data_IF_419797123580
#
_entry.id   IF_419797123580
#
_cell.length_a   1.000
_cell.length_b   1.000
_cell.length_c   1.000
_cell.angle_alpha   90.00
_cell.angle_beta   90.00
_cell.angle_gamma   90.00
#
_symmetry.space_group_name_H-M   'P 1'
#
loop_
_entity.id
_entity.type
_entity.pdbx_description
1 polymer ?
#
# COMPACT_ATOMS: atom_id res chain seq x y z
N UNK A 1 -13.03 -11.41 9.56
CA UNK A 1 -13.43 -11.67 8.43
C UNK A 1 -12.83 -12.74 7.39
N UNK A 2 -13.24 -12.86 6.59
CA UNK A 2 -12.46 -13.75 5.28
C UNK A 2 -11.56 -12.65 4.44
N UNK A 3 -10.54 -12.78 4.79
CA UNK A 3 -9.49 -11.97 3.49
C UNK A 3 -9.19 -12.89 2.26
N UNK A 4 -8.68 -12.77 1.24
CA UNK A 4 -8.54 -12.72 0.20
C UNK A 4 -6.90 -12.14 -0.49
N UNK A 5 -6.41 -12.91 -0.62
CA UNK A 5 -4.89 -12.70 -0.91
C UNK A 5 -5.10 -12.76 -2.35
N UNK A 6 -4.46 -12.04 -3.44
CA UNK A 6 -4.39 -12.15 -4.75
C UNK A 6 -2.61 -11.59 -5.27
N UNK A 7 -2.31 -12.37 -5.72
CA UNK A 7 -0.55 -11.96 -6.05
C UNK A 7 -1.28 -11.49 -7.71
N UNK A 8 -0.09 -10.10 -7.82
CA UNK A 8 -0.32 -9.26 -8.94
C UNK A 8 0.33 -9.64 -9.82
N UNK A 9 0.66 -10.11 -10.80
CA UNK A 9 1.71 -10.50 -11.60
C UNK A 9 2.44 -9.52 -12.15
N UNK A 10 4.08 -10.09 -12.20
CA UNK A 10 4.82 -8.60 -12.37
C UNK A 10 4.70 -7.40 -14.03
N UNK A 11 4.08 -8.34 -14.59
CA UNK A 11 3.72 -7.49 -15.86
C UNK A 11 2.52 -6.83 -15.95
N UNK A 12 1.67 -6.74 -15.14
CA UNK A 12 0.52 -6.22 -14.55
C UNK A 12 0.86 -5.11 -13.10
N UNK A 13 2.11 -4.73 -13.04
CA UNK A 13 2.36 -3.74 -12.04
C UNK A 13 1.90 -2.21 -12.33
N UNK A 14 2.56 -2.16 -13.03
CA UNK A 14 2.40 -0.71 -13.29
C UNK A 14 1.06 0.01 -13.59
N UNK A 15 0.29 -0.74 -14.33
CA UNK A 15 -1.52 -0.83 -15.17
C UNK A 15 -1.70 -0.65 -13.58
N UNK A 16 -1.74 -2.01 -12.50
CA UNK A 16 -2.72 -2.16 -11.04
C UNK A 16 -2.00 -0.55 -10.39
N UNK A 17 -0.78 -0.79 -10.00
CA UNK A 17 -0.66 0.44 -8.88
C UNK A 17 -1.04 2.06 -9.62
N UNK A 18 -0.68 2.09 -10.80
CA UNK A 18 -1.42 3.65 -11.07
C UNK A 18 -3.02 3.62 -10.95
N UNK A 19 -3.40 1.98 -11.43
CA UNK A 19 -4.91 2.45 -11.05
C UNK A 19 -5.28 2.73 -9.33
N UNK A 20 -4.79 1.88 -8.48
CA UNK A 20 -4.69 1.89 -7.08
C UNK A 20 -4.33 3.11 -6.50
N UNK A 21 -3.57 4.28 -7.16
CA UNK A 21 -2.68 5.70 -6.72
C UNK A 21 -4.25 6.67 -6.95
N UNK A 22 -4.73 6.69 -8.33
CA UNK A 22 -5.77 7.54 -8.96
C UNK A 22 -6.91 6.91 -7.84
N UNK A 23 -7.62 5.47 -7.89
CA UNK A 23 -8.86 4.89 -6.95
C UNK A 23 -8.32 5.20 -5.45
N UNK A 24 -7.44 5.66 -4.63
CA UNK A 24 -7.24 5.38 -3.29
C UNK A 24 -6.89 6.99 -3.26
N UNK A 25 -6.19 8.02 -3.85
CA UNK A 25 -5.72 9.32 -3.87
C UNK A 25 -6.44 9.85 -2.98
N UNK A 26 -6.08 10.28 -1.78
CA UNK A 26 -6.46 11.18 -0.27
C UNK A 26 -6.96 10.11 0.45
N UNK A 27 -6.71 8.88 -0.12
CA UNK A 27 -7.17 7.79 1.01
C UNK A 27 -6.08 7.70 2.11
N UNK A 28 -6.33 7.70 3.53
CA UNK A 28 -5.69 7.53 4.66
C UNK A 28 -5.08 6.21 4.42
N UNK A 29 -3.41 6.08 4.57
CA UNK A 29 -2.97 4.96 4.46
C UNK A 29 -2.02 5.01 5.88
N UNK A 30 -1.65 3.67 6.56
CA UNK A 30 -0.46 3.66 7.41
C UNK A 30 0.48 2.87 6.30
N UNK A 31 1.88 3.32 7.08
CA UNK A 31 2.66 2.49 5.57
C UNK A 31 4.06 1.85 6.82
N UNK A 32 4.05 0.60 6.46
CA UNK A 32 4.88 -0.17 7.66
C UNK A 32 5.72 -1.25 6.88
N UNK A 33 7.14 -0.97 7.44
CA UNK A 33 8.71 -1.36 6.47
C UNK A 33 9.04 -2.49 7.62
N UNK A 34 8.67 -3.66 6.96
CA UNK A 34 9.38 -5.30 7.68
C UNK A 34 10.83 -5.91 7.23
N UNK A 35 11.87 -5.95 8.58
CA UNK A 35 12.63 -6.09 8.05
C UNK A 35 13.31 -7.17 8.82
N UNK A 36 14.42 -8.25 8.15
CA UNK A 36 15.08 -8.84 9.55
C UNK A 36 15.88 -8.45 9.87
N UNK A 37 16.58 -7.54 9.94
CA UNK A 37 17.67 -6.07 10.39
C UNK A 37 16.88 -5.66 11.31
N UNK A 38 15.92 -4.45 11.11
CA UNK A 38 15.49 -3.82 11.67
C UNK A 38 13.75 -4.00 12.70
N UNK A 39 13.30 -5.23 11.82
CA UNK A 39 11.96 -5.68 12.38
C UNK A 39 10.60 -4.73 12.14
N UNK A 40 9.58 -4.45 12.43
CA UNK A 40 8.36 -3.79 12.00
C UNK A 40 8.70 -2.55 12.21
N UNK A 41 8.92 -1.80 11.33
CA UNK A 41 9.13 0.15 11.57
C UNK A 41 7.80 0.51 10.48
N UNK A 42 7.28 1.78 11.54
CA UNK A 42 6.04 2.21 10.89
C UNK A 42 6.90 3.83 10.14
N UNK A 43 6.86 3.56 9.18
CA UNK A 43 6.75 4.81 7.98
C UNK A 43 6.36 5.68 7.97
N UNK A 44 4.55 5.55 8.38
CA UNK A 44 4.01 6.35 8.15
C UNK A 44 2.69 6.27 9.27
N UNK A 45 2.21 6.46 10.54
CA UNK A 45 1.16 5.87 11.37
C UNK A 45 -0.08 6.54 10.49
N UNK A 46 -0.45 7.85 9.99
CA UNK A 46 -1.68 7.65 9.46
C UNK A 46 -1.39 9.37 8.39
N UNK A 47 -1.27 8.74 7.29
CA UNK A 47 -1.18 10.01 5.97
C UNK A 47 -1.89 9.64 4.56
N UNK A 48 -2.25 10.55 3.99
CA UNK A 48 -3.15 10.16 2.80
C UNK A 48 -2.35 9.70 1.72
N UNK A 49 -2.35 8.80 0.95
CA UNK A 49 -2.18 8.47 -0.35
C UNK A 49 -2.10 9.36 -1.62
N UNK A 50 -0.67 9.89 -1.78
CA UNK A 50 -0.54 10.81 -2.81
C UNK A 50 -0.44 10.03 -4.24
N UNK A 51 0.36 8.89 -3.90
CA UNK A 51 1.13 8.46 -5.43
C UNK A 51 1.28 7.14 -5.27
N UNK A 52 1.58 5.81 -6.19
CA UNK A 52 2.12 4.59 -5.74
C UNK A 52 2.24 3.90 -7.34
N UNK A 53 3.67 4.14 -7.59
CA UNK A 53 3.43 3.97 -9.53
C UNK A 53 5.50 3.10 -9.02
N UNK A 54 4.89 1.92 -10.51
CA UNK A 54 6.13 1.36 -10.52
C UNK A 54 6.95 2.46 -12.02
N UNK A 55 8.39 2.85 -11.55
CA UNK A 55 9.17 3.18 -12.04
C UNK A 55 9.36 2.43 -13.38
N UNK A 56 9.07 2.80 -14.45
CA UNK A 56 9.56 2.49 -15.97
C UNK A 56 10.92 3.25 -16.88
N UNK A 57 11.52 4.18 -16.22
CA UNK A 57 12.07 4.64 -16.88
C UNK A 57 13.16 4.88 -15.95
N UNK A 58 14.90 5.47 -16.36
CA UNK A 58 16.14 6.30 -15.69
C UNK A 58 16.75 4.93 -14.76
N UNK A 59 17.31 5.39 -13.95
CA UNK A 59 18.57 4.26 -13.08
C UNK A 59 17.58 3.44 -11.83
N UNK A 60 16.27 3.78 -12.09
CA UNK A 60 15.16 3.40 -10.49
C UNK A 60 14.21 2.60 -11.23
N UNK A 61 14.20 2.22 -13.01
CA UNK A 61 13.36 1.27 -13.68
C UNK A 61 13.41 0.21 -13.01
N UNK A 62 12.39 -0.10 -12.27
CA UNK A 62 11.71 -1.43 -11.74
C UNK A 62 11.30 -1.51 -10.62
N UNK A 63 11.99 -0.05 -9.56
CA UNK A 63 11.26 0.02 -8.75
C UNK A 63 10.19 0.53 -8.16
N UNK A 64 9.07 0.42 -7.40
CA UNK A 64 8.15 1.01 -7.05
C UNK A 64 8.37 1.96 -5.66
N UNK A 65 7.60 2.98 -5.86
CA UNK A 65 7.53 4.72 -5.42
C UNK A 65 6.60 4.81 -4.74
N UNK A 66 6.20 4.88 -3.00
CA UNK A 66 5.16 5.29 -2.74
C UNK A 66 5.42 6.69 -2.09
N UNK A 67 4.13 7.40 -2.46
CA UNK A 67 4.61 8.89 -1.68
C UNK A 67 2.78 8.93 -0.59
N UNK A 68 3.00 9.64 0.23
CA UNK A 68 2.03 9.88 0.92
C UNK A 68 2.41 10.83 1.91
N UNK A 69 1.42 11.97 2.08
CA UNK A 69 0.92 13.11 2.68
C UNK A 69 0.66 14.71 2.14
N UNK A 70 0.44 15.65 2.66
CA UNK A 70 -0.41 16.56 2.53
C UNK A 70 1.12 17.69 2.19
N UNK A 71 0.30 18.81 2.53
CA UNK A 71 1.46 20.23 1.94
C UNK A 71 2.16 20.16 2.78
N UNK A 72 2.29 20.19 4.43
CA UNK A 72 2.94 20.59 5.27
C UNK A 72 3.66 19.03 5.76
N UNK A 73 3.80 17.96 5.06
CA UNK A 73 4.13 16.91 5.70
C UNK A 73 4.00 15.88 4.58
N UNK A 74 4.78 15.12 3.98
CA UNK A 74 5.13 14.08 2.97
C UNK A 74 6.51 12.85 3.27
N UNK A 75 6.46 11.89 2.85
CA UNK A 75 6.87 10.82 3.33
C UNK A 75 7.23 10.34 1.63
N UNK A 76 8.14 10.16 1.32
CA UNK A 76 8.47 9.07 -0.16
C UNK A 76 9.63 7.94 0.56
N UNK A 77 8.41 7.02 0.35
CA UNK A 77 9.53 5.49 0.25
C UNK A 77 9.64 5.19 -1.14
N UNK A 78 11.06 4.45 -1.08
CA UNK A 78 10.97 3.44 -2.64
C UNK A 78 11.90 1.78 -2.41
N UNK A 79 10.97 1.36 -2.87
CA UNK A 79 11.31 -0.24 -2.79
C UNK A 79 12.18 -0.55 -4.37
N UNK A 80 13.53 -0.83 -3.91
CA UNK A 80 14.18 -0.89 -5.28
C UNK A 80 14.21 -1.93 -5.56
N UNK A 81 14.31 -3.23 -5.03
CA UNK A 81 14.32 -4.57 -5.67
C UNK A 81 12.67 -5.19 -5.77
N UNK A 82 11.75 -4.86 -5.76
CA UNK A 82 10.49 -5.27 -5.43
C UNK A 82 10.15 -6.93 -5.95
N UNK A 83 9.88 -7.35 -5.77
CA UNK A 83 9.97 -9.06 -6.30
C UNK A 83 8.51 -10.03 -6.13
N UNK A 84 7.80 -9.19 -5.58
CA UNK A 84 6.63 -9.51 -5.49
C UNK A 84 4.90 -8.58 -5.01
N UNK A 85 3.98 -8.37 -5.54
CA UNK A 85 3.06 -7.68 -5.03
C UNK A 85 1.61 -8.30 -4.87
N UNK A 86 1.20 -8.19 -3.36
CA UNK A 86 -0.07 -8.94 -2.74
C UNK A 86 -1.25 -8.06 -2.67
N UNK A 87 -2.55 -8.26 -3.33
CA UNK A 87 -3.41 -7.39 -2.40
C UNK A 87 -4.21 -7.93 -1.90
N UNK A 88 -4.27 -7.59 -0.23
CA UNK A 88 -5.30 -8.24 0.42
C UNK A 88 -6.79 -7.98 0.09
N UNK A 89 -7.53 -8.14 -0.26
CA UNK A 89 -9.04 -7.89 -0.08
C UNK A 89 -10.02 -8.51 0.77
N UNK A 90 -11.04 -7.24 0.98
CA UNK A 90 -12.31 -8.08 2.12
C UNK A 90 -12.74 -9.24 1.56
N UNK A 91 -13.42 -10.13 2.04
CA UNK A 91 -14.32 -10.91 1.63
C UNK A 91 -15.41 -10.59 0.78
N UNK A 92 -15.58 -9.49 1.75
CA UNK A 92 -17.14 -8.87 1.13
C UNK A 92 -17.25 -7.92 0.58
N UNK A 93 -17.05 -7.86 -0.71
CA UNK A 93 -16.88 -6.98 -1.86
C UNK A 93 -15.58 -6.69 -2.47
N UNK A 94 -14.65 -7.35 -1.88
CA UNK A 94 -13.40 -7.62 -2.70
C UNK A 94 -12.45 -5.86 -2.84
N UNK A 95 -12.98 -4.97 -1.40
CA UNK A 95 -12.17 -3.98 -1.35
C UNK A 95 -10.77 -4.17 -0.70
N UNK A 96 -9.81 -3.58 -1.47
CA UNK A 96 -8.37 -3.35 -0.91
C UNK A 96 -8.29 -3.04 0.83
N UNK A 97 -7.30 -3.83 1.60
CA UNK A 97 -8.01 -3.64 2.51
C UNK A 97 -5.57 -3.11 2.88
N UNK A 98 -5.31 -4.13 2.04
CA UNK A 98 -3.55 -3.90 2.17
C UNK A 98 -3.11 -4.32 1.09
N UNK A 99 -1.55 -3.56 0.12
CA UNK A 99 -1.00 -3.95 -0.70
C UNK A 99 0.09 -4.36 0.16
N UNK A 100 0.76 -5.58 0.20
CA UNK A 100 2.02 -5.51 0.11
C UNK A 100 2.83 -6.02 -0.75
N UNK A 101 4.30 -5.26 -0.67
CA UNK A 101 5.04 -5.66 -1.30
C UNK A 101 6.51 -5.93 -0.75
N UNK A 102 6.82 -7.64 -1.43
CA UNK A 102 7.75 -8.28 -1.00
C UNK A 102 9.21 -7.87 -1.32
N UNK A 103 10.32 -7.32 -0.72
CA UNK A 103 11.56 -7.14 -1.69
C UNK A 103 12.67 -7.66 -1.65
N UNK A 104 13.64 -7.96 -1.71
CA UNK A 104 14.63 -9.09 -2.37
C UNK A 104 15.32 -9.19 -0.96
N UNK A 105 16.01 -9.89 0.03
CA UNK A 105 16.63 -10.09 1.35
C UNK A 105 15.61 -10.02 2.40
N UNK A 106 14.48 -10.76 2.09
CA UNK A 106 12.91 -11.20 2.93
C UNK A 106 12.72 -9.64 3.56
N UNK A 107 12.54 -8.38 3.31
CA UNK A 107 12.01 -7.28 3.48
C UNK A 107 10.55 -6.99 2.77
N UNK A 108 9.46 -6.02 3.45
CA UNK A 108 8.61 -6.00 2.63
C UNK A 108 7.72 -4.81 3.53
N UNK A 109 6.95 -4.04 2.59
CA UNK A 109 6.58 -3.01 2.78
C UNK A 109 4.84 -3.15 2.85
N UNK A 110 4.37 -2.93 3.67
CA UNK A 110 2.77 -3.00 3.86
C UNK A 110 2.50 -1.54 3.84
N UNK A 111 1.18 -1.24 3.24
CA UNK A 111 0.24 -0.44 2.97
C UNK A 111 -1.28 -0.80 3.19
N UNK A 112 -1.68 0.02 4.49
CA UNK A 112 -2.61 -0.42 4.92
C UNK A 112 -3.67 0.54 4.41
N UNK A 113 -4.68 0.80 4.01
CA UNK A 113 -5.94 1.35 4.24
C UNK A 113 -7.14 1.85 4.73
N UNK A 114 -7.11 2.88 5.50
CA UNK A 114 -7.76 2.87 6.64
C UNK A 114 -9.22 3.28 6.24
N UNK A 115 -9.62 2.73 5.33
CA UNK A 115 -11.03 2.92 5.15
C UNK A 115 -12.01 2.85 6.44
N UNK A 116 -13.24 3.82 6.67
CA UNK A 116 -13.91 4.58 7.71
C UNK A 116 -15.33 3.22 7.49
N UNK A 117 -15.27 2.41 7.74
CA UNK A 117 -16.50 1.26 7.34
C UNK A 117 -17.64 2.31 7.91
N UNK A 118 -18.22 2.80 7.05
CA UNK A 118 -19.30 3.89 7.43
C UNK A 118 -20.48 2.64 7.71
N UNK A 119 -20.25 1.34 7.69
CA UNK A 119 -21.14 0.13 8.73
C UNK A 119 -20.69 0.14 9.95
N UNK A 120 -20.12 1.16 10.63
CA UNK A 120 -19.72 1.17 12.42
C UNK A 120 -20.06 2.75 12.62
N UNK A 121 -21.36 2.92 12.09
CA UNK A 121 -21.91 4.67 12.93
C UNK A 121 -23.20 3.65 13.60
N UNK A 122 -23.87 3.02 13.19
CA UNK A 122 -24.65 2.20 13.47
C UNK A 122 -25.13 1.70 14.84
N UNK A 123 -24.09 1.48 15.37
CA UNK A 123 -23.34 0.66 17.10
C UNK A 123 -23.86 1.50 17.99
N UNK A 124 -24.53 2.66 17.87
CA UNK A 124 -24.40 3.43 19.27
C UNK A 124 -25.47 3.89 19.32
N UNK A 125 -26.50 2.33 20.43
CA UNK A 125 -27.90 3.15 20.89
C UNK A 125 -27.59 3.40 22.32
N UNK A 126 -28.27 4.70 22.33
CA UNK A 126 -28.56 5.80 23.62
C UNK A 126 -28.99 4.97 24.48
#
# INVERSE_FOLDING_TARGET
MTHINQEIPREQWADYLARISKQEHDEWVRVESISPEMGDQPLSERLPLVDIMLETKGSEAGAVQIIVGRENESITHRILEPERLVAELNGNGGVLECLEICERGNGKTLIFFERTSVFDDMAAPI
#
